data_IF_967345823391
#
_entry.id   IF_967345823391
#
_cell.length_a   1.000
_cell.length_b   1.000
_cell.length_c   1.000
_cell.angle_alpha   90.00
_cell.angle_beta   90.00
_cell.angle_gamma   90.00
#
_symmetry.space_group_name_H-M   'P 1'
#
loop_
_entity.id
_entity.type
_entity.pdbx_description
1 polymer ?
#
# COMPACT_ATOMS: atom_id res chain seq x y z
N UNK A 1 -36.19 -50.66 -15.86
CA UNK A 1 -36.25 -49.45 -14.73
C UNK A 1 -35.22 -48.48 -15.88
N UNK A 2 -35.74 -47.46 -16.35
CA UNK A 2 -35.29 -46.39 -17.67
C UNK A 2 -34.20 -46.20 -17.73
N UNK A 3 -32.77 -46.49 -18.45
CA UNK A 3 -31.54 -46.05 -18.46
C UNK A 3 -31.15 -44.37 -18.81
N UNK A 4 -32.47 -44.01 -18.90
CA UNK A 4 -32.78 -42.16 -19.28
C UNK A 4 -32.20 -41.73 -17.15
N UNK A 5 -32.88 -42.52 -16.63
CA UNK A 5 -33.04 -41.96 -15.27
C UNK A 5 -31.58 -42.02 -14.53
N UNK A 6 -30.82 -43.01 -14.71
CA UNK A 6 -29.16 -43.20 -14.37
C UNK A 6 -28.36 -41.69 -15.09
N UNK A 7 -28.61 -41.45 -16.02
CA UNK A 7 -27.84 -40.92 -16.93
C UNK A 7 -28.30 -39.34 -16.38
N UNK A 8 -28.95 -38.80 -16.21
CA UNK A 8 -29.53 -37.61 -15.54
C UNK A 8 -28.68 -37.63 -13.94
N UNK A 9 -29.01 -38.56 -13.81
CA UNK A 9 -28.42 -38.57 -11.99
C UNK A 9 -27.08 -38.28 -11.87
N UNK A 10 -26.49 -39.08 -12.81
CA UNK A 10 -25.14 -39.00 -13.15
C UNK A 10 -24.69 -37.70 -13.11
N UNK A 11 -24.76 -37.37 -14.02
CA UNK A 11 -24.92 -35.77 -14.29
C UNK A 11 -24.96 -34.24 -13.80
N UNK A 12 -25.76 -34.67 -12.77
CA UNK A 12 -26.68 -34.02 -11.17
C UNK A 12 -25.20 -33.71 -10.56
N UNK A 13 -24.98 -35.25 -10.43
CA UNK A 13 -23.86 -35.55 -9.17
C UNK A 13 -22.45 -35.17 -9.53
N UNK A 14 -21.64 -34.96 -11.11
CA UNK A 14 -20.51 -34.43 -11.82
C UNK A 14 -20.45 -33.04 -11.40
N UNK A 15 -21.58 -32.17 -11.58
CA UNK A 15 -21.31 -30.87 -11.48
C UNK A 15 -21.46 -30.39 -10.24
N UNK A 16 -21.34 -30.68 -9.15
CA UNK A 16 -21.05 -30.35 -7.68
C UNK A 16 -19.80 -30.35 -7.48
N UNK A 17 -18.52 -31.64 -8.08
CA UNK A 17 -17.37 -31.76 -8.10
C UNK A 17 -16.33 -30.09 -9.16
N UNK A 18 -16.98 -29.49 -9.75
CA UNK A 18 -16.67 -28.31 -10.52
C UNK A 18 -16.70 -27.12 -9.98
N UNK A 19 -17.71 -26.92 -8.90
CA UNK A 19 -18.22 -25.21 -8.50
C UNK A 19 -17.57 -25.31 -6.79
N UNK A 20 -16.62 -26.46 -6.65
CA UNK A 20 -15.84 -25.69 -4.84
C UNK A 20 -14.93 -24.65 -6.20
N UNK A 21 -15.71 -23.40 -6.16
CA UNK A 21 -14.92 -22.29 -6.12
C UNK A 21 -14.04 -22.28 -4.74
N UNK A 22 -12.57 -22.68 -4.40
CA UNK A 22 -11.85 -22.21 -3.28
C UNK A 22 -12.12 -20.87 -2.90
N UNK A 23 -13.34 -20.63 -2.14
CA UNK A 23 -13.14 -19.07 -1.48
C UNK A 23 -11.89 -19.17 -0.56
N UNK A 24 -10.87 -18.56 -1.28
CA UNK A 24 -9.71 -17.67 -0.80
C UNK A 24 -9.87 -17.57 0.60
N UNK A 25 -10.03 -18.26 1.87
CA UNK A 25 -9.94 -17.64 2.76
C UNK A 25 -9.05 -16.39 3.35
N UNK A 26 -10.14 -15.85 4.01
CA UNK A 26 -8.79 -14.55 4.40
C UNK A 26 -8.00 -15.18 5.40
N UNK A 27 -6.71 -14.94 4.54
CA UNK A 27 -5.50 -15.06 5.81
C UNK A 27 -5.28 -14.49 7.01
N UNK A 28 -5.32 -14.92 7.98
CA UNK A 28 -5.14 -14.44 9.24
C UNK A 28 -3.88 -13.79 9.51
N UNK A 29 -3.55 -12.76 10.18
CA UNK A 29 -2.38 -11.92 10.45
C UNK A 29 -1.56 -12.92 11.60
N UNK A 30 -1.95 -13.95 12.00
CA UNK A 30 -1.43 -15.29 12.73
C UNK A 30 -1.04 -16.19 11.59
N UNK A 31 -1.54 -16.38 9.86
CA UNK A 31 -0.98 -17.32 9.42
C UNK A 31 0.38 -17.15 8.72
N UNK A 32 1.24 -18.28 8.96
CA UNK A 32 2.50 -18.12 8.32
C UNK A 32 2.39 -18.25 7.11
N UNK A 33 3.16 -17.35 6.19
CA UNK A 33 3.68 -17.08 4.57
C UNK A 33 4.91 -17.30 4.62
N UNK A 34 5.27 -17.96 3.39
CA UNK A 34 6.31 -18.43 2.86
C UNK A 34 7.03 -16.74 3.03
N UNK A 35 8.26 -16.55 3.10
CA UNK A 35 9.05 -15.69 2.68
C UNK A 35 10.51 -15.38 2.64
N UNK A 36 10.65 -14.47 1.73
CA UNK A 36 12.95 -14.49 2.15
C UNK A 36 12.99 -13.53 2.75
N UNK A 37 13.72 -12.99 3.06
CA UNK A 37 14.29 -12.04 4.73
C UNK A 37 15.47 -11.56 3.97
N UNK A 38 16.10 -10.11 3.45
CA UNK A 38 17.19 -9.34 3.78
C UNK A 38 17.40 -8.51 4.76
N UNK A 39 18.53 -9.35 5.78
CA UNK A 39 18.67 -8.57 6.95
C UNK A 39 19.59 -7.08 6.97
N UNK A 40 20.07 -6.03 7.97
CA UNK A 40 20.84 -4.73 7.53
C UNK A 40 22.02 -5.06 7.31
N UNK A 41 22.34 -6.11 7.85
CA UNK A 41 23.92 -6.40 7.75
C UNK A 41 23.89 -7.49 6.16
N UNK A 42 23.16 -7.61 5.60
CA UNK A 42 23.15 -8.12 3.92
C UNK A 42 22.90 -9.39 4.22
N UNK A 43 22.57 -10.25 5.53
CA UNK A 43 22.49 -11.46 5.00
C UNK A 43 21.26 -11.97 4.79
N UNK A 44 20.78 -12.79 3.67
CA UNK A 44 19.49 -13.31 3.20
C UNK A 44 18.87 -14.52 4.23
N UNK A 45 18.11 -14.77 4.11
CA UNK A 45 17.18 -16.30 4.91
C UNK A 45 16.04 -16.46 4.23
N UNK A 46 15.45 -17.81 3.89
CA UNK A 46 14.36 -18.47 3.51
C UNK A 46 13.46 -18.56 5.23
N UNK A 47 12.13 -18.57 5.18
CA UNK A 47 11.53 -19.20 6.23
C UNK A 47 10.21 -19.03 6.36
N UNK A 48 9.39 -18.85 6.93
CA UNK A 48 8.07 -18.62 7.36
C UNK A 48 8.00 -17.60 7.87
N UNK A 49 6.50 -16.62 7.81
CA UNK A 49 6.81 -15.41 9.02
C UNK A 49 5.22 -15.03 9.08
N UNK A 50 4.78 -14.93 10.16
CA UNK A 50 3.55 -14.55 10.78
C UNK A 50 3.74 -12.88 10.73
N UNK A 51 2.30 -12.59 10.76
CA UNK A 51 2.18 -10.93 10.73
C UNK A 51 2.77 -9.89 9.19
N UNK A 52 3.38 -10.87 7.85
CA UNK A 52 3.83 -9.95 7.55
C UNK A 52 2.97 -9.80 6.06
N UNK A 53 1.36 -9.72 6.11
CA UNK A 53 0.25 -9.37 5.86
C UNK A 53 -0.04 -8.12 6.63
N UNK A 54 0.11 -7.09 6.59
CA UNK A 54 0.00 -6.20 7.59
C UNK A 54 -1.85 -5.23 7.67
N UNK A 55 -2.60 -6.06 8.97
CA UNK A 55 -3.66 -5.55 9.15
C UNK A 55 -3.75 -4.09 8.59
N UNK A 56 -5.07 -3.70 7.75
CA UNK A 56 -5.44 -2.31 7.88
C UNK A 56 -4.91 -0.92 9.34
N UNK A 57 -3.98 -0.23 8.81
CA UNK A 57 -3.58 0.73 9.60
C UNK A 57 -4.80 1.88 10.03
N UNK A 58 -4.96 1.86 11.80
CA UNK A 58 -6.04 2.59 12.28
C UNK A 58 -5.52 4.05 13.28
N UNK A 59 -6.16 5.12 12.87
CA UNK A 59 -6.25 6.17 13.75
C UNK A 59 -7.39 6.47 14.46
N UNK A 60 -7.14 7.24 15.27
CA UNK A 60 -8.17 8.48 16.01
C UNK A 60 -7.41 10.17 15.98
N UNK A 61 -8.41 10.55 15.35
CA UNK A 61 -8.20 11.98 14.57
C UNK A 61 -7.20 13.12 15.14
N UNK A 62 -6.56 13.26 13.67
CA UNK A 62 -5.24 14.04 13.21
C UNK A 62 -4.09 14.05 13.42
N UNK A 63 -3.77 13.08 13.55
CA UNK A 63 -2.35 11.98 13.56
C UNK A 63 -2.03 10.52 12.78
N UNK A 64 -0.83 10.16 12.22
CA UNK A 64 -0.31 9.08 11.50
C UNK A 64 -0.07 8.30 13.47
N UNK A 65 -0.77 7.79 13.80
CA UNK A 65 -0.93 7.08 14.79
C UNK A 65 0.14 6.16 14.82
N UNK A 66 1.57 6.00 15.40
CA UNK A 66 2.39 5.25 15.29
C UNK A 66 1.80 3.81 16.11
N UNK A 67 1.30 2.77 15.64
CA UNK A 67 0.68 1.97 16.75
C UNK A 67 2.17 0.74 17.08
N UNK A 68 1.35 0.70 18.61
CA UNK A 68 2.45 -0.07 19.37
C UNK A 68 1.87 -1.82 18.95
N UNK A 69 1.39 -1.91 18.29
CA UNK A 69 0.73 -3.15 17.87
C UNK A 69 2.20 -4.02 17.67
N UNK A 70 1.52 -5.29 17.85
CA UNK A 70 2.33 -6.64 17.63
C UNK A 70 3.23 -6.14 16.19
N UNK A 71 2.67 -6.11 15.31
CA UNK A 71 2.80 -5.80 13.91
C UNK A 71 2.37 -4.59 12.97
N UNK A 72 3.38 -3.64 13.97
CA UNK A 72 3.46 -2.28 13.38
C UNK A 72 4.15 -1.96 11.91
N UNK A 73 3.42 -1.55 11.34
CA UNK A 73 4.36 -0.83 10.41
C UNK A 73 5.90 0.15 10.45
N UNK A 74 5.56 0.59 11.86
CA UNK A 74 6.76 1.63 12.90
C UNK A 74 7.45 0.85 13.42
N UNK A 75 8.26 1.58 13.93
CA UNK A 75 9.74 0.82 14.36
C UNK A 75 9.09 0.01 15.96
N UNK A 76 8.38 0.65 16.38
CA UNK A 76 7.81 0.56 18.33
C UNK A 76 7.74 -0.80 18.87
N UNK A 77 8.57 -1.24 18.70
CA UNK A 77 9.08 -2.49 19.45
C UNK A 77 8.41 -4.06 18.85
N UNK A 78 8.30 -4.00 17.41
CA UNK A 78 7.90 -4.69 16.46
C UNK A 78 9.10 -6.03 16.21
N UNK A 79 8.23 -7.32 16.90
CA UNK A 79 9.59 -8.28 16.28
C UNK A 79 8.51 -9.03 15.49
N UNK A 80 9.44 -9.83 14.47
CA UNK A 80 9.16 -10.57 13.45
C UNK A 80 9.05 -11.59 13.74
N UNK A 81 7.95 -12.73 14.30
CA UNK A 81 8.22 -14.41 14.46
C UNK A 81 8.64 -15.04 13.05
N UNK A 82 9.67 -15.69 12.73
CA UNK A 82 10.09 -16.14 11.54
C UNK A 82 10.72 -17.83 12.27
N UNK A 83 10.32 -18.53 11.26
CA UNK A 83 11.22 -19.62 11.49
C UNK A 83 11.62 -20.22 10.10
N UNK A 84 12.81 -20.30 10.21
CA UNK A 84 14.08 -20.53 9.37
C UNK A 84 13.87 -22.02 8.77
N UNK A 85 13.46 -21.91 7.46
CA UNK A 85 13.82 -23.29 6.85
C UNK A 85 14.75 -24.28 6.67
N UNK A 86 15.85 -23.75 6.92
CA UNK A 86 17.08 -24.21 7.34
C UNK A 86 17.59 -24.81 8.72
N UNK A 87 17.55 -24.62 9.85
CA UNK A 87 17.68 -24.18 11.03
C UNK A 87 16.09 -25.36 11.71
N UNK A 88 15.23 -25.01 10.88
CA UNK A 88 13.82 -25.19 11.42
C UNK A 88 13.42 -24.82 13.07
N UNK A 89 14.61 -23.55 13.14
CA UNK A 89 14.21 -22.51 14.45
C UNK A 89 13.75 -21.38 14.41
N UNK A 90 12.77 -21.37 15.38
CA UNK A 90 11.45 -19.87 15.65
C UNK A 90 12.57 -19.06 16.26
N UNK A 91 12.38 -18.05 15.70
CA UNK A 91 13.75 -16.61 16.12
C UNK A 91 12.71 -15.30 16.07
N UNK A 92 13.30 -14.56 17.15
CA UNK A 92 11.74 -13.19 16.50
C UNK A 92 13.35 -11.81 16.34
N UNK A 93 12.87 -11.73 15.23
CA UNK A 93 13.66 -10.68 14.35
C UNK A 93 13.72 -9.04 14.39
N UNK A 94 14.02 -7.99 15.36
CA UNK A 94 13.24 -7.14 15.75
C UNK A 94 13.99 -6.40 14.38
N UNK A 95 12.13 -5.09 14.72
CA UNK A 95 12.37 -4.00 13.37
C UNK A 95 13.71 -3.65 12.56
N UNK A 96 14.38 -3.11 13.57
CA UNK A 96 15.77 -2.69 13.29
C UNK A 96 16.67 -3.31 12.73
N UNK A 97 16.67 -4.94 12.37
CA UNK A 97 17.33 -6.00 12.19
C UNK A 97 16.92 -6.27 10.21
N UNK A 98 15.95 -5.83 10.37
CA UNK A 98 15.28 -6.37 8.89
C UNK A 98 15.34 -4.97 7.96
N UNK A 99 15.52 -5.57 6.55
CA UNK A 99 15.70 -4.42 5.73
C UNK A 99 14.76 -4.92 4.14
N UNK A 100 14.31 -5.84 4.43
CA UNK A 100 13.34 -6.38 3.23
C UNK A 100 12.67 -7.43 3.15
N UNK A 101 11.69 -7.83 3.21
CA UNK A 101 10.85 -8.93 2.63
C UNK A 101 10.29 -9.15 1.76
N UNK A 102 10.28 -10.42 0.90
CA UNK A 102 9.53 -11.01 0.21
C UNK A 102 8.74 -12.01 0.36
N UNK A 103 7.30 -11.77 0.13
CA UNK A 103 6.50 -12.77 0.26
C UNK A 103 6.26 -13.63 -1.08
N UNK A 104 6.54 -14.84 -0.67
CA UNK A 104 6.57 -15.74 -1.55
C UNK A 104 4.78 -16.66 -1.81
N UNK A 105 4.24 -17.15 -3.25
CA UNK A 105 2.90 -17.77 -3.31
C UNK A 105 3.78 -19.46 -2.98
N UNK A 106 2.96 -19.94 -4.09
CA UNK A 106 3.70 -22.02 -3.73
C UNK A 106 4.15 -21.99 -4.68
N UNK A 107 4.61 -21.30 -5.94
CA UNK A 107 5.60 -21.85 -7.04
C UNK A 107 7.23 -20.70 -6.67
N UNK A 108 7.50 -20.35 -5.21
CA UNK A 108 8.28 -19.37 -4.88
C UNK A 108 8.62 -18.18 -5.58
N UNK A 109 7.62 -17.72 -6.62
CA UNK A 109 7.02 -16.37 -6.94
C UNK A 109 7.15 -15.15 -6.16
N UNK A 110 7.56 -13.76 -5.98
CA UNK A 110 7.29 -12.70 -5.22
C UNK A 110 5.64 -12.00 -5.28
N UNK A 111 5.01 -12.40 -4.51
CA UNK A 111 3.54 -11.89 -4.49
C UNK A 111 3.75 -10.20 -4.04
N UNK A 112 4.30 -9.90 -3.00
CA UNK A 112 4.49 -8.65 -2.37
C UNK A 112 5.87 -8.57 -1.81
N UNK A 113 6.14 -7.51 -2.22
CA UNK A 113 7.59 -7.24 -1.02
C UNK A 113 7.50 -6.16 -0.23
N UNK A 114 8.17 -5.88 0.72
CA UNK A 114 8.10 -4.71 1.75
C UNK A 114 9.55 -4.39 1.86
N UNK A 115 9.69 -3.13 2.30
CA UNK A 115 11.21 -2.28 2.67
C UNK A 115 10.75 -1.53 3.50
N UNK A 116 12.26 -1.31 4.86
CA UNK A 116 12.59 -0.62 5.72
C UNK A 116 12.93 0.81 5.10
N UNK A 117 11.84 1.85 5.23
CA UNK A 117 12.04 3.24 4.45
C UNK A 117 12.51 4.17 5.91
N UNK A 118 13.46 4.72 4.87
CA UNK A 118 14.23 5.84 5.82
C UNK A 118 13.18 7.47 5.27
N UNK A 119 12.60 7.91 6.05
CA UNK A 119 11.75 8.53 5.52
C UNK A 119 12.08 9.96 5.64
N UNK A 120 11.47 10.81 4.71
CA UNK A 120 11.95 12.53 4.83
C UNK A 120 10.63 13.15 3.88
N UNK A 121 10.28 14.23 4.00
CA UNK A 121 9.31 15.13 4.28
C UNK A 121 9.76 16.89 3.47
N UNK A 122 9.04 17.33 3.15
CA UNK A 122 9.42 18.90 3.37
C UNK A 122 8.58 19.43 4.05
N UNK A 123 8.79 20.43 4.85
CA UNK A 123 8.69 21.38 5.41
C UNK A 123 7.71 22.19 5.20
N UNK A 124 7.14 23.32 6.00
CA UNK A 124 6.12 24.78 5.50
C UNK A 124 6.74 25.44 4.55
N UNK A 125 8.24 25.57 4.59
CA UNK A 125 9.28 26.37 3.94
C UNK A 125 9.96 25.61 3.52
N UNK A 126 9.62 24.43 2.55
CA UNK A 126 10.47 23.89 1.64
C UNK A 126 11.73 23.17 1.79
N UNK A 127 11.96 23.12 2.77
CA UNK A 127 13.55 22.20 3.53
C UNK A 127 13.28 20.85 3.52
N UNK A 128 14.02 19.87 3.44
CA UNK A 128 13.83 18.98 3.46
C UNK A 128 14.08 18.45 4.96
N UNK A 129 13.36 17.46 5.82
CA UNK A 129 13.46 17.06 7.26
C UNK A 129 13.46 15.53 7.38
N UNK A 130 13.87 15.25 8.33
CA UNK A 130 13.76 13.85 8.45
C UNK A 130 12.15 13.88 9.31
N UNK A 131 11.26 12.60 9.02
CA UNK A 131 10.86 12.11 9.67
C UNK A 131 10.96 11.48 11.30
N UNK A 132 10.46 11.82 12.18
CA UNK A 132 10.92 11.12 13.24
C UNK A 132 10.56 9.65 13.67
N UNK A 133 10.20 8.88 12.57
CA UNK A 133 10.36 7.48 12.35
C UNK A 133 10.51 6.64 10.67
N UNK A 134 10.99 5.24 10.93
CA UNK A 134 11.02 3.90 10.19
C UNK A 134 9.76 3.56 9.87
N UNK A 135 9.81 3.42 8.87
CA UNK A 135 8.27 2.60 8.04
C UNK A 135 8.76 1.57 7.84
N UNK A 136 8.37 0.24 7.77
CA UNK A 136 8.58 -1.25 6.73
C UNK A 136 6.94 -1.24 5.95
N UNK A 137 7.23 -0.84 4.32
CA UNK A 137 6.53 -0.63 4.11
C UNK A 137 6.23 -1.60 2.43
N UNK A 138 4.98 -2.04 2.08
CA UNK A 138 4.60 -2.56 1.26
C UNK A 138 5.01 -1.72 0.00
N UNK A 139 5.28 -2.29 -1.32
CA UNK A 139 6.05 -1.77 -2.57
C UNK A 139 4.62 -1.66 -3.35
N UNK A 140 4.49 -1.49 -3.49
CA UNK A 140 3.59 -0.91 -4.42
C UNK A 140 3.70 -1.23 -6.07
N UNK A 141 4.89 -0.61 -6.41
CA UNK A 141 5.34 -0.51 -7.60
C UNK A 141 6.80 -0.55 -7.69
N UNK A 142 7.32 -1.22 -8.44
CA UNK A 142 9.09 -1.46 -8.73
C UNK A 142 9.34 -0.93 -10.20
N UNK A 143 10.42 -0.09 -9.82
CA UNK A 143 11.00 0.66 -11.38
C UNK A 143 11.94 1.95 -10.65
N UNK A 144 12.70 2.31 -11.83
CA UNK A 144 13.31 2.90 -11.55
C UNK A 144 13.47 4.06 -10.25
N UNK A 145 11.81 4.73 -10.08
CA UNK A 145 11.22 5.42 -8.69
C UNK A 145 10.20 4.06 -8.26
N UNK A 146 10.44 3.54 -7.37
CA UNK A 146 9.61 3.05 -6.40
C UNK A 146 8.64 3.42 -5.67
N UNK A 147 7.28 2.97 -5.99
CA UNK A 147 5.58 3.72 -4.93
C UNK A 147 6.10 2.52 -3.73
N UNK A 148 6.21 3.02 -2.12
CA UNK A 148 5.75 2.09 -1.13
C UNK A 148 4.30 2.46 -1.17
N UNK A 149 3.50 2.28 0.01
CA UNK A 149 2.23 2.27 0.65
C UNK A 149 1.53 1.41 1.22
N UNK A 150 0.32 2.30 2.23
CA UNK A 150 -0.97 0.84 2.79
C UNK A 150 -2.08 2.09 2.61
N UNK A 151 -2.76 0.97 3.05
CA UNK A 151 -4.13 1.85 3.19
C UNK A 151 -4.08 2.50 4.17
N UNK A 152 -4.52 3.51 4.82
CA UNK A 152 -5.02 4.54 6.14
C UNK A 152 -6.77 4.65 6.30
N UNK A 153 -7.06 3.43 7.59
CA UNK A 153 -7.82 3.92 8.20
C UNK A 153 -8.69 4.45 9.18
N UNK A 154 -9.53 5.22 9.28
CA UNK A 154 -10.19 5.69 10.51
C UNK A 154 -11.09 5.23 10.66
N UNK A 155 -10.72 4.53 12.50
CA UNK A 155 -11.82 3.65 13.12
C UNK A 155 -12.05 4.29 14.72
N UNK A 156 -13.76 4.41 14.49
CA UNK A 156 -14.93 4.67 15.51
C UNK A 156 -15.12 4.16 16.60
N UNK A 157 -14.61 4.40 17.32
CA UNK A 157 -15.01 3.70 18.94
C UNK A 157 -14.28 4.46 20.58
N UNK A 158 -14.91 4.34 21.57
CA UNK A 158 -14.21 4.77 22.58
C UNK A 158 -13.55 3.78 23.50
N UNK A 159 -12.38 4.01 24.01
CA UNK A 159 -11.54 3.35 25.07
C UNK A 159 -11.02 1.65 24.45
N UNK A 160 -10.57 0.77 24.93
CA UNK A 160 -10.15 -0.51 24.03
C UNK A 160 -11.01 -0.93 23.28
N UNK A 161 -12.21 -0.66 23.07
CA UNK A 161 -13.29 -1.60 22.06
C UNK A 161 -13.12 -1.10 20.70
N UNK A 162 -12.01 -0.83 20.27
CA UNK A 162 -12.15 -0.21 18.64
C UNK A 162 -12.62 -1.45 17.83
N UNK A 163 -13.64 -1.38 17.43
CA UNK A 163 -14.38 -2.37 16.25
C UNK A 163 -13.43 -2.15 14.72
N UNK A 164 -12.69 -3.30 14.91
CA UNK A 164 -12.07 -2.96 12.99
C UNK A 164 -13.67 -2.99 12.16
N UNK A 165 -14.66 -3.55 12.42
CA UNK A 165 -15.75 -3.33 11.55
C UNK A 165 -16.58 -1.81 11.39
N UNK A 166 -15.87 -0.89 12.05
CA UNK A 166 -16.41 0.18 11.90
C UNK A 166 -15.12 1.16 11.17
N UNK A 167 -14.06 0.32 10.99
CA UNK A 167 -13.44 1.35 9.91
C UNK A 167 -13.76 2.04 8.97
N UNK A 168 -13.09 3.00 8.84
CA UNK A 168 -13.79 3.48 7.18
C UNK A 168 -12.22 4.06 6.56
N UNK A 169 -12.06 3.74 5.17
CA UNK A 169 -10.95 4.23 4.13
C UNK A 169 -10.93 5.63 4.62
N UNK A 170 -9.80 6.59 4.64
CA UNK A 170 -9.36 7.35 4.92
C UNK A 170 -8.83 8.24 3.74
N UNK A 171 -7.33 7.51 3.92
CA UNK A 171 -6.52 7.68 2.13
C UNK A 171 -5.46 6.19 2.46
N UNK A 172 -4.81 6.88 1.01
CA UNK A 172 -3.34 5.99 1.13
C UNK A 172 -2.34 6.66 1.24
N UNK A 173 -1.59 6.26 2.06
CA UNK A 173 -0.32 6.77 2.47
C UNK A 173 1.15 5.97 1.61
N UNK A 174 1.67 6.79 0.73
CA UNK A 174 2.04 6.89 -0.34
C UNK A 174 3.12 7.48 -0.15
N UNK A 175 4.45 6.77 -0.51
CA UNK A 175 6.19 7.21 -0.31
C UNK A 175 6.48 6.44 -1.90
N UNK A 176 7.75 7.95 -2.12
CA UNK A 176 8.34 7.17 -3.63
C UNK A 176 9.74 7.65 -2.94
N UNK A 177 10.78 6.17 -3.65
CA UNK A 177 12.23 6.09 -3.29
C UNK A 177 12.50 5.65 -4.86
N UNK A 178 13.80 7.07 -5.65
CA UNK A 178 14.75 6.80 -6.28
C UNK A 178 15.61 5.15 -6.13
N UNK A 179 15.59 4.78 -6.97
CA UNK A 179 16.35 3.12 -6.71
C UNK A 179 17.92 3.47 -6.02
N UNK A 180 18.34 4.54 -6.65
CA UNK A 180 19.82 5.21 -6.13
C UNK A 180 19.91 6.04 -4.92
N UNK A 181 18.63 6.04 -4.29
CA UNK A 181 18.72 6.66 -3.09
C UNK A 181 18.47 5.90 -1.94
N UNK A 182 19.06 5.95 -1.10
CA UNK A 182 18.25 5.40 0.46
C UNK A 182 16.86 6.01 0.84
N UNK A 183 16.65 7.27 0.29
CA UNK A 183 15.72 7.81 1.21
C UNK A 183 14.64 7.67 0.66
N UNK A 184 13.56 7.42 1.28
CA UNK A 184 11.98 7.60 0.70
C UNK A 184 11.36 9.43 0.94
N UNK A 185 11.04 9.61 -0.11
CA UNK A 185 10.09 10.90 0.42
C UNK A 185 8.63 10.54 0.24
N UNK A 186 7.92 11.09 1.53
CA UNK A 186 6.37 10.98 1.48
C UNK A 186 5.83 12.96 0.70
N UNK A 187 5.20 12.27 -0.46
CA UNK A 187 4.69 13.81 -1.51
C UNK A 187 3.59 14.33 -0.67
N UNK A 188 2.83 13.40 -0.17
CA UNK A 188 1.93 14.61 0.66
C UNK A 188 1.88 13.86 2.64
N UNK A 189 2.23 15.55 3.38
CA UNK A 189 2.54 14.84 4.56
C UNK A 189 1.09 15.32 5.37
N UNK A 190 0.39 13.98 5.57
CA UNK A 190 -0.81 13.88 6.29
C UNK A 190 -0.64 14.21 7.61
N UNK A 191 0.40 14.98 8.28
CA UNK A 191 0.56 14.43 9.56
C UNK A 191 0.61 16.14 9.78
N UNK A 192 0.75 16.64 9.00
CA UNK A 192 0.68 17.95 8.78
C UNK A 192 -0.40 18.97 7.87
N UNK A 193 -1.63 18.31 7.77
CA UNK A 193 -2.45 18.73 6.80
C UNK A 193 -3.66 19.05 7.98
N UNK A 194 -3.14 20.39 8.39
CA UNK A 194 -4.62 21.58 8.98
C UNK A 194 -5.22 22.24 7.89
N UNK A 195 -6.07 22.53 8.15
CA UNK A 195 -7.42 23.32 7.18
C UNK A 195 -6.51 24.55 6.36
N UNK A 196 -5.38 25.01 7.10
CA UNK A 196 -4.55 25.91 6.10
C UNK A 196 -3.34 25.62 5.45
N UNK A 197 -3.07 24.31 4.97
CA UNK A 197 -1.80 23.66 4.71
C UNK A 197 -2.19 23.11 3.27
N UNK A 198 -3.49 23.27 2.62
CA UNK A 198 -3.96 22.43 1.46
C UNK A 198 -3.19 23.41 0.26
N UNK A 199 -3.34 24.44 0.57
CA UNK A 199 -2.01 25.13 -0.35
C UNK A 199 -0.90 25.08 -0.86
N UNK A 200 -0.06 24.63 0.18
CA UNK A 200 1.33 23.63 -0.07
C UNK A 200 1.18 22.41 -0.67
N UNK A 201 0.27 21.42 -0.18
CA UNK A 201 0.46 20.17 -0.62
C UNK A 201 0.52 20.16 -2.18
N UNK A 202 0.43 21.26 -3.02
CA UNK A 202 0.92 20.90 -4.51
C UNK A 202 2.23 21.21 -4.62
N UNK A 203 3.07 22.13 -3.95
CA UNK A 203 4.13 22.20 -3.85
C UNK A 203 5.30 21.07 -3.26
N UNK A 204 4.82 20.45 -1.70
CA UNK A 204 5.32 19.17 -1.51
C UNK A 204 5.24 18.07 -2.70
N UNK A 205 4.10 17.68 -3.52
CA UNK A 205 3.88 16.55 -3.78
C UNK A 205 4.54 16.93 -5.07
N UNK A 206 4.90 18.15 -5.82
CA UNK A 206 5.54 18.04 -6.85
C UNK A 206 7.23 18.40 -6.18
N UNK A 207 7.49 18.86 -5.38
CA UNK A 207 8.99 18.84 -4.49
C UNK A 207 9.52 17.39 -4.50
N UNK A 208 8.75 16.67 -4.41
CA UNK A 208 9.06 15.09 -3.51
C UNK A 208 9.54 13.95 -4.83
N UNK A 209 8.89 14.88 -6.25
CA UNK A 209 9.42 14.26 -7.67
C UNK A 209 10.58 14.73 -8.31
N UNK A 210 10.53 16.29 -8.25
CA UNK A 210 11.83 16.65 -7.96
C UNK A 210 12.76 16.05 -7.61
N UNK A 211 12.79 16.03 -6.46
CA UNK A 211 13.82 15.35 -5.49
C UNK A 211 14.08 13.97 -6.08
N UNK A 212 12.97 13.38 -5.97
CA UNK A 212 13.23 11.30 -6.50
C UNK A 212 13.60 11.60 -8.39
N UNK A 213 13.74 12.76 -9.51
CA UNK A 213 13.99 12.35 -10.67
C UNK A 213 15.01 13.90 -10.95
N UNK A 214 15.37 14.46 -9.61
CA UNK A 214 16.54 15.62 -10.05
C UNK A 214 17.67 15.31 -10.54
N UNK A 215 18.49 14.46 -10.89
CA UNK A 215 19.33 13.74 -11.72
C UNK A 215 18.70 13.75 -13.43
N UNK A 216 17.48 13.74 -13.62
CA UNK A 216 16.97 14.10 -15.25
C UNK A 216 16.44 15.44 -15.72
N UNK A 217 16.96 15.85 -16.12
CA UNK A 217 16.51 17.50 -16.73
C UNK A 217 15.62 17.32 -17.40
N UNK A 218 15.06 16.55 -18.12
CA UNK A 218 13.75 16.14 -19.66
C UNK A 218 12.25 16.16 -18.35
N UNK A 219 13.08 15.10 -17.22
CA UNK A 219 11.69 15.22 -16.03
C UNK A 219 11.74 16.45 -15.13
N UNK A 220 12.65 16.99 -15.37
CA UNK A 220 12.41 18.47 -14.51
C UNK A 220 11.28 19.45 -15.18
N UNK A 221 11.93 19.13 -16.65
CA UNK A 221 11.11 20.43 -17.42
C UNK A 221 9.34 19.34 -17.38
N UNK A 222 9.22 18.43 -17.45
CA UNK A 222 7.85 17.90 -17.23
C UNK A 222 7.06 18.51 -16.60
N UNK A 223 8.22 18.22 -14.94
CA UNK A 223 7.09 18.76 -13.80
C UNK A 223 7.08 20.33 -13.98
N UNK A 224 7.63 20.84 -14.89
CA UNK A 224 7.63 22.41 -14.43
C UNK A 224 6.25 22.54 -15.59
N UNK A 225 6.10 21.93 -16.44
CA UNK A 225 5.11 22.06 -17.60
C UNK A 225 3.30 21.41 -16.27
N UNK A 226 3.88 20.51 -15.56
CA UNK A 226 2.57 19.83 -14.75
C UNK A 226 2.41 20.88 -13.36
N UNK A 227 3.28 21.85 -12.96
CA UNK A 227 3.37 22.93 -11.93
C UNK A 227 2.65 24.11 -12.78
N UNK A 228 2.66 24.36 -13.87
CA UNK A 228 2.12 25.60 -14.51
C UNK A 228 0.43 24.94 -14.64
N UNK A 229 0.13 23.98 -15.25
CA UNK A 229 -0.82 23.47 -15.42
C UNK A 229 -2.00 23.26 -13.79
N UNK A 230 -1.14 22.71 -12.78
CA UNK A 230 -1.76 22.89 -11.37
C UNK A 230 -2.09 24.43 -11.01
N UNK A 231 -1.15 25.47 -11.18
CA UNK A 231 -1.52 26.60 -11.29
C UNK A 231 -2.30 27.46 -11.65
N UNK A 232 -2.82 26.99 -12.90
CA UNK A 232 -4.11 27.46 -13.87
C UNK A 232 -5.34 26.96 -13.58
N UNK A 233 -4.93 25.76 -13.18
CA UNK A 233 -6.18 24.87 -12.76
C UNK A 233 -6.64 24.38 -11.68
N UNK A 234 -5.73 24.21 -10.56
CA UNK A 234 -5.80 23.70 -9.62
C UNK A 234 -5.35 22.16 -9.40
N UNK A 235 -4.86 21.70 -8.66
CA UNK A 235 -4.10 20.94 -8.42
C UNK A 235 -5.17 19.26 -8.23
N UNK A 236 -6.00 19.30 -7.95
CA UNK A 236 -7.11 18.46 -7.96
C UNK A 236 -7.91 18.19 -9.46
N UNK A 237 -7.91 19.32 -10.29
CA UNK A 237 -7.99 19.00 -11.28
C UNK A 237 -7.29 18.91 -12.76
N UNK A 238 -6.09 19.11 -12.40
CA UNK A 238 -4.82 18.51 -13.15
C UNK A 238 -4.49 17.61 -12.63
N UNK A 239 -4.67 16.51 -11.94
CA UNK A 239 -4.20 15.51 -10.91
C UNK A 239 -5.07 14.22 -11.22
N UNK A 240 -6.15 14.80 -10.91
CA UNK A 240 -7.51 13.88 -10.67
C UNK A 240 -8.63 14.29 -11.62
N UNK A 241 -8.53 14.15 -13.25
CA UNK A 241 -9.54 14.67 -14.01
C UNK A 241 -11.08 14.11 -13.83
N UNK A 242 -10.71 12.68 -14.08
CA UNK A 242 -11.59 11.97 -14.44
C UNK A 242 -11.92 11.63 -12.83
N UNK A 243 -11.87 12.39 -11.90
CA UNK A 243 -11.89 11.86 -9.96
C UNK A 243 -13.72 11.72 -10.09
N UNK A 244 -14.53 12.52 -10.44
CA UNK A 244 -15.88 12.61 -9.98
C UNK A 244 -16.74 11.44 -11.10
N UNK A 245 -16.59 11.15 -12.72
CA UNK A 245 -16.73 10.11 -13.64
C UNK A 245 -16.53 8.75 -13.03
N UNK A 246 -15.10 8.66 -12.44
CA UNK A 246 -14.56 7.15 -11.48
C UNK A 246 -15.67 6.83 -10.45
N UNK A 247 -16.00 7.99 -9.65
CA UNK A 247 -17.02 7.91 -8.86
C UNK A 247 -18.24 7.82 -8.56
N UNK A 248 -19.08 8.20 -9.43
CA UNK A 248 -20.19 8.49 -10.08
C UNK A 248 -20.27 6.87 -10.87
N UNK A 249 -19.76 5.99 -11.93
CA UNK A 249 -19.98 4.81 -12.15
C UNK A 249 -19.81 4.15 -10.98
N UNK A 250 -18.77 3.94 -10.07
CA UNK A 250 -18.53 2.89 -9.13
C UNK A 250 -20.20 2.94 -8.35
N UNK A 251 -20.88 4.25 -7.84
CA UNK A 251 -22.20 4.04 -7.50
C UNK A 251 -23.23 3.35 -8.14
N UNK A 252 -23.23 3.62 -9.47
CA UNK A 252 -23.85 2.77 -10.25
C UNK A 252 -24.01 1.30 -10.34
N UNK A 253 -22.28 1.55 -11.12
CA UNK A 253 -22.32 -0.31 -10.76
C UNK A 253 -22.39 -1.05 -9.00
N UNK A 254 -22.00 -0.06 -8.08
CA UNK A 254 -22.18 -0.35 -6.34
C UNK A 254 -23.95 -1.18 -5.96
N UNK A 255 -24.68 -0.12 -6.90
CA UNK A 255 -26.67 -0.57 -7.13
C UNK A 255 -26.48 -1.90 -7.90
N UNK A 256 -26.21 -1.90 -8.58
CA UNK A 256 -26.44 -2.81 -9.76
C UNK A 256 -25.93 -4.39 -8.97
N UNK A 257 -24.54 -4.58 -8.40
CA UNK A 257 -24.01 -5.98 -8.00
C UNK A 257 -24.59 -6.47 -7.15
N UNK A 258 -25.37 -6.05 -6.32
CA UNK A 258 -26.47 -7.05 -5.24
C UNK A 258 -25.02 -7.25 -4.15
N UNK A 259 -23.52 -6.53 -3.69
CA UNK A 259 -22.82 -6.98 -2.79
C UNK A 259 -23.55 -6.76 -1.71
N UNK A 260 -22.25 -7.48 -0.48
CA UNK A 260 -22.46 -7.34 0.68
C UNK A 260 -21.82 -6.19 1.37
N UNK A 261 -22.31 -5.38 2.58
CA UNK A 261 -21.97 -4.17 3.01
C UNK A 261 -20.39 -3.92 3.18
N UNK A 262 -19.49 -5.74 3.80
CA UNK A 262 -17.98 -5.68 3.47
C UNK A 262 -17.33 -5.23 2.27
N UNK A 263 -17.85 -6.12 1.12
CA UNK A 263 -17.70 -6.23 -0.31
C UNK A 263 -17.69 -4.60 -0.95
N UNK A 264 -18.52 -3.98 -0.53
CA UNK A 264 -18.88 -2.80 -1.20
C UNK A 264 -17.96 -1.91 -0.61
N UNK A 265 -17.68 -1.46 0.62
CA UNK A 265 -16.42 -0.94 1.57
C UNK A 265 -15.44 -2.22 0.86
N UNK A 266 -14.56 -2.41 0.40
CA UNK A 266 -13.64 -2.72 0.37
C UNK A 266 -13.34 -2.69 -1.52
N UNK A 267 -14.84 -2.64 -2.06
CA UNK A 267 -14.54 -2.31 -3.71
C UNK A 267 -14.37 -0.97 -3.76
N UNK A 268 -15.20 0.03 -2.50
CA UNK A 268 -14.39 1.56 -2.63
C UNK A 268 -13.08 1.55 -2.25
N UNK A 269 -12.88 1.29 -1.21
CA UNK A 269 -11.08 1.64 -0.79
C UNK A 269 -10.05 0.95 -2.33
N UNK A 270 -10.70 -0.19 -2.85
CA UNK A 270 -9.76 -0.10 -3.60
C UNK A 270 -9.92 0.67 -4.88
N UNK A 271 -10.59 1.42 -5.19
CA UNK A 271 -11.46 2.30 -5.89
C UNK A 271 -10.73 3.90 -5.84
N UNK A 272 -10.62 3.91 -4.43
CA UNK A 272 -9.65 5.34 -3.97
C UNK A 272 -8.71 5.41 -3.45
N UNK A 273 -7.54 3.87 -3.46
CA UNK A 273 -6.41 4.08 -3.81
C UNK A 273 -5.53 3.75 -5.31
N UNK A 274 -6.87 2.97 -6.46
CA UNK A 274 -6.20 3.01 -7.81
C UNK A 274 -6.63 4.45 -7.93
N UNK A 275 -7.56 4.92 -7.77
CA UNK A 275 -6.95 6.86 -7.97
C UNK A 275 -5.99 7.59 -7.66
N UNK A 276 -5.42 7.41 -6.21
CA UNK A 276 -4.68 8.11 -5.11
C UNK A 276 -3.09 7.35 -6.20
N UNK A 277 -3.08 6.46 -6.67
CA UNK A 277 -1.88 6.21 -6.95
C UNK A 277 -1.52 6.29 -8.69
N UNK A 278 -2.90 6.69 -9.12
CA UNK A 278 -2.72 7.14 -10.75
C UNK A 278 -1.92 8.16 -10.87
N UNK A 279 -1.93 9.60 -10.58
CA UNK A 279 -0.05 10.88 -10.41
C UNK A 279 0.79 10.28 -10.74
N UNK A 280 1.26 9.21 -9.17
CA UNK A 280 2.38 8.68 -9.13
C UNK A 280 2.84 7.72 -10.18
N UNK A 281 1.96 7.16 -11.03
CA UNK A 281 2.40 5.85 -11.81
C UNK A 281 2.97 6.67 -12.92
N UNK A 282 1.71 7.79 -13.59
CA UNK A 282 1.95 8.53 -14.25
C UNK A 282 3.32 9.20 -14.34
N UNK A 283 3.93 9.90 -13.10
CA UNK A 283 4.46 10.83 -13.17
C UNK A 283 6.20 10.03 -13.16
N UNK A 284 6.16 8.64 -12.77
CA UNK A 284 7.05 7.59 -12.64
C UNK A 284 7.22 6.99 -13.38
N UNK A 285 6.03 6.33 -14.85
CA UNK A 285 5.90 6.15 -16.49
C UNK A 285 6.78 7.15 -17.26
N UNK A 286 6.44 8.84 -17.17
CA UNK A 286 7.41 9.61 -17.18
C UNK A 286 8.77 9.80 -16.78
N UNK A 287 9.45 9.98 -15.77
CA UNK A 287 10.40 9.28 -15.62
C UNK A 287 11.12 8.57 -16.32
N UNK A 288 10.76 7.42 -16.17
CA UNK A 288 11.46 6.13 -16.86
C UNK A 288 11.58 6.32 -18.42
N UNK A 289 10.71 6.60 -19.06
CA UNK A 289 10.49 7.40 -20.76
C UNK A 289 11.68 8.08 -20.69
N UNK A 290 12.10 9.23 -19.57
CA UNK A 290 13.02 10.60 -20.55
C UNK A 290 14.26 10.22 -19.65
N UNK A 291 14.43 9.26 -18.51
CA UNK A 291 15.55 9.41 -18.07
C UNK A 291 16.35 8.02 -17.97
N UNK A 292 17.09 8.07 -18.34
CA UNK A 292 18.15 6.60 -18.47
C UNK A 292 19.08 5.74 -17.26
#
# INVERSE_FOLDING_TARGET
>A
MNNKKCLLLFLICFSQFFFSQKKKKKRDVNTEVAVKILREDGSESSGKMSGVYFPDTNSFAGMIAQSSSKYSIYSNDVKFEFKNDTTGQTENIPFKDLKKIKVLDDFEDEIIGYEKLKIQQFDKDMNIIPKNYEAFVPILYEGKINIYGYDYLTCYGYGNNINTNNCTYSTTMLYIKNQFNPIAFMPIDYDRIGQLAWGSISKRFMAAFREAGKDCTDFQKYLDGIQTQIDENGYAKTLYPNWKAEMKSFRADKNDQNLGVLEKKRAKQKLMRDLYMQPYLGFIKEYEKNCK
#
